data_IF_672030981306
#
_entry.id   IF_672030981306
#
_cell.length_a   1.000
_cell.length_b   1.000
_cell.length_c   1.000
_cell.angle_alpha   90.00
_cell.angle_beta   90.00
_cell.angle_gamma   90.00
#
_symmetry.space_group_name_H-M   'P 1'
#
loop_
_entity.id
_entity.type
_entity.pdbx_description
1 polymer ?
#
# COMPACT_ATOMS: atom_id res chain seq x y z
N UNK A 1 0.64 -17.54 17.58
CA UNK A 1 1.62 -18.24 17.16
C UNK A 1 2.13 -18.36 15.70
N UNK A 2 1.12 -19.37 15.77
CA UNK A 2 1.40 -20.40 13.97
C UNK A 2 0.99 -19.47 13.00
N UNK A 3 0.16 -17.92 12.96
CA UNK A 3 -0.32 -17.43 11.96
C UNK A 3 0.76 -16.11 12.05
N UNK A 4 1.26 -15.38 12.75
CA UNK A 4 2.34 -14.87 12.70
C UNK A 4 3.49 -15.33 11.93
N UNK A 5 4.39 -16.99 12.46
CA UNK A 5 5.20 -17.67 11.21
C UNK A 5 4.38 -17.89 9.04
N UNK A 6 3.56 -17.69 9.70
CA UNK A 6 2.63 -17.96 8.42
C UNK A 6 2.79 -16.80 7.59
N UNK A 7 2.49 -15.49 8.33
CA UNK A 7 2.65 -14.25 7.89
C UNK A 7 3.63 -13.96 6.99
N UNK A 8 5.26 -13.73 8.12
CA UNK A 8 6.37 -14.03 7.83
C UNK A 8 7.07 -14.85 7.08
N UNK A 9 6.35 -15.79 7.01
CA UNK A 9 6.97 -17.01 5.80
C UNK A 9 6.62 -16.11 4.38
N UNK A 10 4.81 -15.56 4.12
CA UNK A 10 4.99 -15.50 3.33
C UNK A 10 5.28 -13.92 2.48
N UNK A 11 5.43 -13.39 3.41
CA UNK A 11 5.96 -11.82 3.29
C UNK A 11 7.54 -12.24 2.42
N UNK A 12 8.18 -12.98 3.47
CA UNK A 12 9.51 -13.66 2.67
C UNK A 12 9.40 -14.33 1.26
N UNK A 13 8.62 -14.60 1.04
CA UNK A 13 8.51 -15.76 -0.23
C UNK A 13 8.31 -14.73 -1.56
N UNK A 14 6.91 -13.70 -1.00
CA UNK A 14 6.74 -12.82 -2.01
C UNK A 14 7.83 -11.73 -2.08
N UNK A 15 8.91 -11.24 -1.00
CA UNK A 15 9.56 -10.46 -1.50
C UNK A 15 10.65 -11.11 -2.40
N UNK A 16 11.01 -12.45 -2.39
CA UNK A 16 11.87 -13.17 -3.17
C UNK A 16 11.48 -13.30 -4.22
N UNK A 17 10.16 -13.79 -4.63
CA UNK A 17 9.79 -13.58 -5.95
C UNK A 17 9.74 -12.43 -6.73
N UNK A 18 8.72 -11.25 -6.02
CA UNK A 18 9.37 -10.17 -6.73
C UNK A 18 10.70 -9.97 -7.20
N UNK A 19 11.74 -10.20 -6.39
CA UNK A 19 12.85 -10.07 -6.56
C UNK A 19 13.49 -11.08 -8.26
N UNK A 20 12.91 -12.24 -8.12
CA UNK A 20 13.03 -12.92 -9.05
C UNK A 20 12.48 -12.44 -10.14
N UNK A 21 11.62 -11.45 -10.58
CA UNK A 21 10.69 -10.90 -11.60
C UNK A 21 11.41 -10.06 -11.89
N UNK A 22 12.29 -9.39 -11.17
CA UNK A 22 12.95 -8.00 -11.77
C UNK A 22 14.56 -8.46 -12.66
N UNK A 23 15.09 -7.77 -13.69
CA UNK A 23 15.56 -7.50 -14.75
C UNK A 23 17.23 -7.94 -14.10
N UNK A 24 17.87 -8.67 -14.49
CA UNK A 24 19.58 -9.20 -13.97
C UNK A 24 20.27 -7.94 -13.94
N UNK A 25 19.93 -7.32 -15.10
CA UNK A 25 20.74 -6.42 -16.18
C UNK A 25 20.57 -4.93 -15.74
N UNK A 26 19.63 -4.56 -14.76
CA UNK A 26 19.18 -3.18 -13.82
C UNK A 26 19.76 -2.97 -12.29
N UNK A 27 20.22 -1.82 -12.21
CA UNK A 27 20.25 -1.55 -10.58
C UNK A 27 18.97 -1.34 -10.02
N UNK A 28 18.35 -1.86 -9.10
CA UNK A 28 17.02 -1.68 -8.57
C UNK A 28 17.02 -1.38 -7.41
N UNK A 29 16.01 -0.89 -6.69
CA UNK A 29 15.94 -0.70 -5.08
C UNK A 29 14.00 -1.40 -5.14
N UNK A 30 14.02 -2.06 -4.22
CA UNK A 30 12.55 -2.09 -4.26
C UNK A 30 11.99 -2.75 -2.64
N UNK A 31 11.33 -2.19 -2.28
CA UNK A 31 10.55 -2.46 -1.14
C UNK A 31 9.15 -3.51 -1.14
N UNK A 32 9.45 -4.70 -0.67
CA UNK A 32 8.30 -5.68 -0.87
C UNK A 32 7.49 -5.53 0.19
N UNK A 33 7.54 -4.81 1.50
CA UNK A 33 7.03 -4.72 2.44
C UNK A 33 6.06 -3.20 1.83
N UNK A 34 6.36 -2.47 1.26
CA UNK A 34 5.40 -1.42 0.64
C UNK A 34 4.29 -1.96 0.04
N UNK A 35 4.63 -2.78 -1.16
CA UNK A 35 3.78 -3.53 -1.66
C UNK A 35 2.36 -3.99 -1.06
N UNK A 36 3.63 -5.07 -0.11
CA UNK A 36 2.33 -5.63 1.10
C UNK A 36 1.31 -4.67 1.75
N UNK A 37 1.61 -3.88 2.19
CA UNK A 37 0.95 -2.40 2.90
C UNK A 37 -0.41 -2.46 1.64
N UNK A 38 -0.33 -1.92 0.56
CA UNK A 38 -1.11 -1.59 -0.26
C UNK A 38 -1.98 -2.90 -0.52
N UNK A 39 -1.62 -3.91 -0.77
CA UNK A 39 -2.19 -5.08 -0.76
C UNK A 39 -3.00 -5.38 0.36
N UNK A 40 -2.56 -5.66 1.38
CA UNK A 40 -3.67 -5.80 2.58
C UNK A 40 -4.83 -4.20 2.66
N UNK A 41 -4.42 -3.09 2.76
CA UNK A 41 -5.39 -1.88 2.42
C UNK A 41 -6.41 -2.36 1.53
N UNK A 42 -5.81 -2.96 -0.15
CA UNK A 42 -7.15 -3.97 -0.45
C UNK A 42 -7.65 -4.31 -0.33
N UNK A 43 -7.00 -5.85 0.19
CA UNK A 43 -7.88 -6.79 1.30
C UNK A 43 -9.48 -6.45 2.09
N UNK A 44 -8.65 -5.52 2.83
CA UNK A 44 -9.77 -5.18 3.66
C UNK A 44 -11.47 -4.26 2.46
N UNK A 45 -10.73 -3.59 1.73
CA UNK A 45 -12.56 -3.50 0.68
C UNK A 45 -12.96 -4.60 -0.15
N UNK A 46 -11.76 -5.70 -0.31
CA UNK A 46 -11.88 -6.70 -1.50
C UNK A 46 -13.12 -7.41 -0.97
N UNK A 47 -13.92 -8.17 -1.85
CA UNK A 47 -14.63 -9.48 -1.54
C UNK A 47 -14.29 -10.84 -2.62
N UNK A 48 -14.66 -11.70 -2.43
CA UNK A 48 -14.94 -13.13 -3.32
C UNK A 48 -13.21 -13.55 -3.74
N UNK A 49 -13.10 -13.61 -5.27
CA UNK A 49 -11.97 -14.02 -5.55
C UNK A 49 -11.30 -12.62 -5.54
N UNK A 50 -10.94 -11.72 -5.69
CA UNK A 50 -10.11 -10.88 -5.56
C UNK A 50 -9.28 -10.57 -4.20
N UNK A 51 -10.59 -10.66 -2.69
CA UNK A 51 -9.76 -11.10 -1.72
C UNK A 51 -9.15 -12.62 -1.86
N UNK A 52 -9.23 -13.40 -1.95
CA UNK A 52 -8.80 -15.21 -1.74
C UNK A 52 -7.40 -15.10 -2.82
N UNK A 53 -7.42 -14.03 -3.75
CA UNK A 53 -6.01 -14.12 -4.76
C UNK A 53 -5.32 -13.12 -3.35
N UNK A 54 -5.27 -12.17 -2.86
CA UNK A 54 -4.32 -11.25 -2.14
C UNK A 54 -4.03 -12.20 -1.23
N UNK A 55 -5.60 -13.08 -0.44
CA UNK A 55 -4.84 -13.47 0.77
C UNK A 55 -4.15 -14.61 0.57
N UNK A 56 -4.12 -15.73 -0.94
CA UNK A 56 -2.90 -16.65 -1.23
C UNK A 56 -1.43 -15.61 -1.12
N UNK A 57 -1.36 -14.11 -1.44
CA UNK A 57 -0.18 -13.82 -1.36
C UNK A 57 0.25 -13.09 0.24
N UNK A 58 -0.59 -12.82 1.15
CA UNK A 58 -0.26 -11.82 1.86
C UNK A 58 -0.53 -13.21 3.21
N UNK A 59 -1.13 -14.18 3.24
CA UNK A 59 -1.23 -15.61 3.82
C UNK A 59 -2.66 -15.87 3.53
N UNK A 60 -2.09 -17.45 3.68
CA UNK A 60 -3.34 -18.48 3.11
C UNK A 60 -3.82 -18.84 4.20
N UNK A 61 -3.41 -18.86 5.51
CA UNK A 61 -3.53 -19.89 6.38
C UNK A 61 -3.80 -18.87 7.39
N UNK A 62 -4.06 -17.56 7.39
CA UNK A 62 -4.56 -16.05 8.74
C UNK A 62 -5.86 -15.56 8.03
N UNK A 63 -7.00 -15.78 9.11
CA UNK A 63 -8.20 -14.51 8.79
C UNK A 63 -7.89 -13.19 8.79
N UNK A 64 -8.58 -12.58 8.05
CA UNK A 64 -8.27 -11.45 7.98
C UNK A 64 -8.13 -10.24 9.06
N UNK A 65 -8.58 -10.75 10.02
CA UNK A 65 -8.27 -10.16 11.35
C UNK A 65 -6.99 -10.03 11.84
N UNK A 66 -6.43 -11.49 11.60
CA UNK A 66 -5.10 -11.77 11.85
C UNK A 66 -4.33 -10.90 11.57
N UNK A 67 -4.23 -11.01 9.34
CA UNK A 67 -3.85 -10.00 8.77
C UNK A 67 -3.51 -8.59 8.77
N UNK A 68 -4.67 -8.03 9.01
CA UNK A 68 -4.99 -6.73 9.64
C UNK A 68 -4.41 -6.14 11.50
N UNK A 69 -4.34 -6.67 11.99
CA UNK A 69 -3.69 -7.16 13.20
C UNK A 69 -2.43 -6.85 13.32
N UNK A 70 -1.20 -7.99 12.44
CA UNK A 70 -0.30 -8.26 11.89
C UNK A 70 0.01 -6.67 11.49
N UNK A 71 -0.45 -6.70 10.32
CA UNK A 71 1.07 -5.23 9.56
C UNK A 71 0.49 -4.08 10.37
N UNK A 72 -0.70 -4.05 10.63
CA UNK A 72 -1.31 -3.04 11.60
C UNK A 72 -0.13 -2.46 12.81
N UNK A 73 0.47 -3.75 13.67
CA UNK A 73 1.79 -3.87 14.34
C UNK A 73 2.46 -3.91 13.92
N UNK A 74 3.33 -4.03 12.90
CA UNK A 74 3.77 -4.07 12.02
C UNK A 74 4.68 -2.46 11.68
N UNK A 75 3.74 -1.96 10.74
CA UNK A 75 3.19 -1.00 10.49
C UNK A 75 4.21 0.36 11.90
N UNK A 76 3.51 0.62 12.90
CA UNK A 76 3.93 0.74 13.85
C UNK A 76 5.21 0.78 14.82
N UNK A 77 5.51 -0.42 14.94
CA UNK A 77 7.00 -1.00 15.09
C UNK A 77 7.75 -0.33 14.17
N UNK A 78 8.11 -0.84 12.70
CA UNK A 78 8.76 -0.12 11.86
C UNK A 78 9.03 1.73 11.59
N UNK A 79 7.74 2.23 12.09
CA UNK A 79 8.12 3.59 12.68
C UNK A 79 8.10 4.18 14.15
N UNK A 80 8.81 3.47 14.76
CA UNK A 80 9.48 3.79 15.95
C UNK A 80 10.80 3.67 15.69
N UNK A 81 11.31 4.92 16.23
CA UNK A 81 12.85 4.91 15.95
C UNK A 81 13.65 4.10 16.33
N UNK A 82 14.48 2.99 15.91
CA UNK A 82 15.65 2.17 16.54
C UNK A 82 16.79 2.35 15.75
N UNK A 83 18.27 2.32 16.54
CA UNK A 83 19.38 2.03 16.70
C UNK A 83 19.81 3.30 15.92
N UNK A 84 19.19 4.62 16.08
CA UNK A 84 19.18 5.96 15.58
C UNK A 84 19.27 6.10 13.99
N UNK A 85 18.26 4.90 13.54
CA UNK A 85 17.50 5.36 12.09
C UNK A 85 15.76 5.56 12.41
N UNK A 86 15.66 6.53 11.64
CA UNK A 86 14.29 6.98 11.99
C UNK A 86 13.85 6.22 10.32
N UNK A 87 12.38 5.47 10.81
CA UNK A 87 11.69 4.95 9.44
C UNK A 87 10.27 5.66 8.84
N UNK A 88 10.09 6.43 7.77
CA UNK A 88 8.61 6.81 7.94
C UNK A 88 7.46 5.98 6.88
N UNK A 89 6.54 5.41 7.05
CA UNK A 89 5.29 4.62 6.16
C UNK A 89 4.61 5.56 6.35
N UNK A 90 3.99 5.93 5.31
CA UNK A 90 3.04 6.96 4.67
C UNK A 90 2.31 6.25 3.85
N UNK A 91 0.58 5.81 4.00
CA UNK A 91 -0.51 5.46 3.45
C UNK A 91 -0.82 6.12 2.54
N UNK A 92 -1.42 6.48 1.58
CA UNK A 92 -2.51 6.82 1.12
C UNK A 92 -3.59 5.85 0.06
N UNK A 93 -4.83 6.04 0.49
CA UNK A 93 -5.88 6.11 -0.97
C UNK A 93 -6.77 7.31 -1.67
N UNK A 94 -6.73 7.09 -2.45
CA UNK A 94 -6.66 8.60 -3.14
C UNK A 94 -7.65 7.81 -4.44
N UNK A 95 -9.41 8.48 -3.96
CA UNK A 95 -10.65 8.16 -5.32
C UNK A 95 -10.65 9.04 -5.73
N UNK A 96 -11.73 8.62 -7.13
CA UNK A 96 -12.60 9.61 -8.04
C UNK A 96 -13.56 10.17 -7.30
N UNK A 97 -13.67 12.06 -6.42
CA UNK A 97 -14.89 11.77 -5.83
C UNK A 97 -16.34 11.62 -6.58
N UNK A 98 -16.38 11.09 -7.70
CA UNK A 98 -17.63 10.63 -8.15
C UNK A 98 -18.33 9.00 -7.55
N UNK A 99 -17.25 8.60 -6.98
CA UNK A 99 -17.40 7.46 -5.95
C UNK A 99 -17.52 7.53 -4.49
N UNK A 100 -18.48 6.90 -3.93
CA UNK A 100 -18.67 6.83 -2.19
C UNK A 100 -18.14 5.53 -2.11
N UNK A 101 -16.83 5.97 -0.78
CA UNK A 101 -16.40 5.00 -0.01
C UNK A 101 -17.27 4.58 1.14
N UNK A 102 -17.23 3.24 1.47
CA UNK A 102 -17.69 2.42 2.45
C UNK A 102 -17.16 3.20 3.76
N UNK A 103 -17.56 3.51 4.66
CA UNK A 103 -17.22 4.45 5.96
C UNK A 103 -16.33 3.32 7.02
N UNK A 104 -16.85 2.12 6.99
CA UNK A 104 -16.24 1.02 7.89
C UNK A 104 -14.70 0.73 7.06
N UNK A 105 -14.82 0.93 5.56
CA UNK A 105 -13.43 0.52 5.36
C UNK A 105 -12.16 1.52 5.08
N UNK A 106 -12.87 2.68 5.06
CA UNK A 106 -12.38 4.10 5.38
C UNK A 106 -11.37 4.48 6.31
N UNK A 107 -12.72 3.68 7.65
CA UNK A 107 -12.45 3.95 8.74
C UNK A 107 -11.08 3.04 9.43
N UNK A 108 -11.20 1.54 8.62
CA UNK A 108 -10.12 0.35 8.90
C UNK A 108 -8.94 1.72 8.45
N UNK A 109 -8.72 1.34 7.06
CA UNK A 109 -7.51 2.22 6.42
C UNK A 109 -6.78 3.01 7.19
N UNK A 110 -7.76 4.39 7.47
CA UNK A 110 -7.32 5.12 8.66
C UNK A 110 -6.78 5.17 9.84
N UNK A 111 -7.64 4.07 10.76
CA UNK A 111 -6.78 3.56 12.08
C UNK A 111 -5.76 2.51 11.95
N UNK A 112 -5.58 1.65 11.19
CA UNK A 112 -4.68 0.25 10.91
C UNK A 112 -3.50 0.54 10.41
N UNK A 113 -3.94 1.36 9.13
CA UNK A 113 -2.99 2.04 8.40
C UNK A 113 -1.78 3.48 8.31
N UNK A 114 -3.07 4.25 9.61
CA UNK A 114 -2.65 5.39 9.14
C UNK A 114 -2.89 6.03 7.99
N UNK A 115 -3.21 5.63 7.01
CA UNK A 115 -3.81 5.59 5.43
C UNK A 115 -4.70 6.91 5.43
N UNK A 116 -3.83 7.56 4.93
CA UNK A 116 -4.96 9.22 4.47
C UNK A 116 -5.85 8.41 3.22
N UNK A 117 -7.04 8.98 3.81
CA UNK A 117 -8.13 8.67 2.30
C UNK A 117 -8.33 10.01 1.72
N UNK A 118 -8.57 9.97 0.60
CA UNK A 118 -9.19 11.24 0.05
C UNK A 118 -9.96 11.48 -1.11
N UNK A 119 -11.01 11.81 -1.51
CA UNK A 119 -11.52 11.90 -2.33
C UNK A 119 -11.17 13.41 -3.43
N UNK A 120 -10.27 13.27 -4.80
CA UNK A 120 -10.27 14.07 -5.76
C UNK A 120 -10.77 13.92 -7.03
N UNK A 121 -10.81 15.35 -7.48
CA UNK A 121 -11.05 15.02 -8.79
C UNK A 121 -10.39 14.23 -10.77
N UNK A 122 -10.53 13.40 -10.61
CA UNK A 122 -9.34 12.94 -11.36
C UNK A 122 -9.76 13.25 -13.05
N UNK A 123 -10.84 14.30 -13.14
CA UNK A 123 -10.71 15.17 -14.61
C UNK A 123 -10.01 16.45 -14.74
N UNK A 124 -9.91 17.38 -13.05
CA UNK A 124 -8.27 17.70 -13.03
C UNK A 124 -7.44 17.00 -12.56
N UNK A 125 -6.66 16.63 -14.10
CA UNK A 125 -5.36 15.76 -14.05
C UNK A 125 -4.42 16.82 -13.31
N UNK A 126 -3.91 17.31 -13.69
CA UNK A 126 -2.63 18.06 -13.52
C UNK A 126 -2.81 18.46 -12.15
N UNK A 127 -3.80 19.06 -11.66
CA UNK A 127 -4.43 19.07 -9.95
C UNK A 127 -4.39 17.75 -9.02
N UNK A 128 -4.66 16.77 -9.87
CA UNK A 128 -4.66 15.38 -9.20
C UNK A 128 -3.39 15.18 -8.65
N UNK A 129 -2.58 14.85 -9.90
CA UNK A 129 -1.42 14.33 -10.33
C UNK A 129 -0.07 15.26 -8.93
N UNK A 130 -0.18 16.84 -8.91
CA UNK A 130 0.57 17.47 -8.05
C UNK A 130 -0.56 17.38 -6.38
N UNK A 131 -1.52 16.59 -6.38
CA UNK A 131 -1.57 16.51 -4.69
C UNK A 131 -1.50 15.27 -4.59
N UNK A 132 -1.34 14.28 -5.41
CA UNK A 132 -0.05 12.87 -4.82
C UNK A 132 1.13 13.03 -4.88
N UNK A 133 1.83 13.83 -5.89
CA UNK A 133 2.97 14.14 -5.35
C UNK A 133 3.29 15.08 -4.61
N UNK A 134 2.29 16.15 -4.40
CA UNK A 134 2.33 17.13 -2.66
C UNK A 134 3.05 16.24 -1.75
N UNK A 135 1.72 14.57 -1.34
CA UNK A 135 1.69 13.98 -0.59
C UNK A 135 2.92 13.40 -0.65
N UNK A 136 3.40 12.26 -1.43
CA UNK A 136 4.52 11.60 -1.62
C UNK A 136 5.80 12.58 -0.85
N UNK A 137 6.16 13.32 -1.71
CA UNK A 137 7.49 14.06 -1.64
C UNK A 137 7.15 14.82 0.00
N UNK A 138 6.07 15.21 0.87
CA UNK A 138 5.88 15.41 2.08
C UNK A 138 6.42 13.77 2.85
N UNK A 139 6.12 12.77 2.63
CA UNK A 139 6.16 11.79 2.97
C UNK A 139 7.38 11.22 3.22
N UNK A 140 8.29 11.44 2.17
CA UNK A 140 9.15 11.20 1.86
C UNK A 140 10.49 12.07 1.96
N UNK A 141 9.97 13.38 2.64
CA UNK A 141 11.17 14.68 3.33
C UNK A 141 11.38 15.08 1.47
N UNK A 142 10.94 15.07 0.57
CA UNK A 142 11.77 16.12 -0.61
C UNK A 142 11.94 15.06 -1.27
N UNK A 143 12.54 13.44 -0.56
CA UNK A 143 13.58 12.31 -2.07
C UNK A 143 12.23 12.09 -3.04
N UNK A 144 10.97 12.15 -2.96
CA UNK A 144 10.61 11.49 -3.98
C UNK A 144 9.66 12.76 -4.31
N UNK A 145 9.48 13.48 -5.26
CA UNK A 145 8.51 14.66 -5.72
C UNK A 145 7.88 14.14 -6.49
N UNK A 146 8.55 13.87 -7.96
CA UNK A 146 7.62 12.99 -8.89
C UNK A 146 7.17 11.81 -9.47
N UNK A 147 6.27 11.46 -8.66
CA UNK A 147 6.13 10.14 -8.65
C UNK A 147 5.04 9.33 -9.83
N UNK A 148 4.12 10.68 -9.80
CA UNK A 148 3.19 10.46 -10.64
C UNK A 148 3.21 11.29 -11.95
N UNK A 149 2.96 11.40 -13.24
CA UNK A 149 2.82 12.09 -14.09
C UNK A 149 1.41 12.77 -14.45
N UNK A 150 1.36 14.01 -15.04
CA UNK A 150 -0.69 14.11 -15.55
C UNK A 150 -0.72 13.02 -16.43
N UNK A 151 -0.51 12.40 -17.22
CA UNK A 151 -0.66 11.59 -18.04
C UNK A 151 -1.26 10.20 -17.48
N UNK A 152 -0.13 9.73 -16.16
CA UNK A 152 -0.63 8.61 -15.87
C UNK A 152 -2.29 8.37 -15.02
N UNK A 153 -2.37 9.77 -14.49
CA UNK A 153 -3.91 10.26 -14.15
C UNK A 153 -4.61 10.32 -14.70
N UNK A 154 -4.62 10.62 -16.08
CA UNK A 154 -5.49 10.66 -17.72
C UNK A 154 -5.62 8.57 -17.39
N UNK A 155 -7.01 9.00 -17.50
CA UNK A 155 -7.05 7.33 -17.55
C UNK A 155 -6.53 6.98 -19.01
N UNK A 156 -6.41 5.96 -19.67
CA UNK A 156 -5.99 5.73 -20.60
C UNK A 156 -7.77 4.32 -20.59
N UNK A 157 -8.21 4.70 -21.78
CA UNK A 157 -9.68 4.72 -22.16
C UNK A 157 -9.29 3.29 -23.12
N UNK A 158 -8.73 2.13 -22.30
CA UNK A 158 -8.49 1.08 -22.20
C UNK A 158 -9.24 0.31 -21.42
N UNK A 159 -10.43 0.35 -21.38
CA UNK A 159 -11.48 -0.72 -21.05
C UNK A 159 -12.93 -0.56 -21.79
#
# INVERSE_FOLDING_TARGET
>A
MASNASIESSETNFGLDMIRQLPASEVLVVSPLSVIFALTMIQVGAKGKTKAQINQVVSKDASDNEITSFYSKLSQEIARPSNGAQTRIANAFFLDKKFNIEQNYADIITRKYAAKVQALNFAQTAQTAKTVNAFVSNATAGEIDDLITEDLVKSRKHY
#
